data_IF_037197817531
#
_entry.id   IF_037197817531
#
_cell.length_a   1.000
_cell.length_b   1.000
_cell.length_c   1.000
_cell.angle_alpha   90.00
_cell.angle_beta   90.00
_cell.angle_gamma   90.00
#
_symmetry.space_group_name_H-M   'P 1'
#
loop_
_entity.id
_entity.type
_entity.pdbx_description
1 polymer ?
#
# COMPACT_ATOMS: atom_id res chain seq x y z
N UNK A 1 -0.13 -6.73 -16.92
CA UNK A 1 -0.96 -7.52 -17.70
C UNK A 1 -2.44 -7.57 -17.98
N UNK A 2 -3.07 -7.40 -16.61
CA UNK A 2 -4.74 -6.85 -17.50
C UNK A 2 -5.46 -5.26 -17.62
N UNK A 3 -4.70 -4.77 -17.24
CA UNK A 3 -4.57 -3.47 -17.88
C UNK A 3 -3.98 -3.23 -19.33
N UNK A 4 -3.19 -4.21 -19.60
CA UNK A 4 -2.36 -3.96 -20.87
C UNK A 4 -3.41 -4.89 -21.73
N UNK A 5 -3.79 -6.05 -21.65
CA UNK A 5 -4.85 -6.92 -22.23
C UNK A 5 -6.08 -6.05 -22.32
N UNK A 6 -6.75 -5.03 -21.69
CA UNK A 6 -8.33 -4.62 -21.87
C UNK A 6 -7.83 -3.51 -22.65
N UNK A 7 -6.67 -2.78 -22.46
CA UNK A 7 -6.52 -1.54 -23.91
C UNK A 7 -5.62 -2.30 -24.99
N UNK A 8 -5.52 -2.92 -25.22
CA UNK A 8 -4.29 -3.23 -26.22
C UNK A 8 -3.30 -2.66 -26.55
N UNK A 9 -2.69 -2.17 -25.44
CA UNK A 9 -1.43 -1.58 -24.62
C UNK A 9 -0.16 -2.37 -25.72
N UNK A 10 0.46 -1.78 -26.93
CA UNK A 10 1.79 -2.26 -27.06
C UNK A 10 2.74 -2.04 -25.86
N UNK A 11 4.03 -2.86 -26.00
CA UNK A 11 4.89 -2.50 -25.20
C UNK A 11 5.88 -1.65 -25.05
N UNK A 12 5.52 -0.64 -25.99
CA UNK A 12 6.09 0.75 -25.87
C UNK A 12 5.58 1.41 -24.89
N UNK A 13 4.36 1.45 -24.61
CA UNK A 13 3.30 2.14 -23.90
C UNK A 13 3.46 1.61 -22.80
N UNK A 14 3.29 0.30 -22.38
CA UNK A 14 3.43 -0.30 -21.45
C UNK A 14 4.58 0.17 -20.42
N UNK A 15 5.46 0.10 -20.82
CA UNK A 15 6.87 0.98 -20.89
C UNK A 15 6.58 2.14 -20.31
N UNK A 16 6.31 2.92 -21.28
CA UNK A 16 5.92 4.50 -20.81
C UNK A 16 5.04 4.85 -19.98
N UNK A 17 4.47 4.08 -19.58
CA UNK A 17 2.97 4.14 -18.22
C UNK A 17 3.75 3.62 -17.41
N UNK A 18 4.42 2.46 -17.02
CA UNK A 18 5.06 2.20 -15.93
C UNK A 18 6.32 3.05 -15.25
N UNK A 19 7.09 3.53 -16.85
CA UNK A 19 8.19 4.70 -16.43
C UNK A 19 7.55 5.95 -15.18
N UNK A 20 6.25 6.51 -15.21
CA UNK A 20 5.64 7.32 -14.81
C UNK A 20 5.14 6.73 -13.01
N UNK A 21 4.94 5.47 -12.80
CA UNK A 21 4.87 5.02 -11.67
C UNK A 21 6.15 4.67 -11.17
N UNK A 22 7.15 4.03 -11.34
CA UNK A 22 8.30 3.88 -10.85
C UNK A 22 9.02 4.96 -10.00
N UNK A 23 9.61 5.42 -8.79
CA UNK A 23 10.36 6.21 -8.05
C UNK A 23 11.26 6.21 -7.48
N UNK A 24 12.31 7.15 -7.59
CA UNK A 24 13.56 6.98 -6.38
C UNK A 24 14.25 6.21 -7.57
N UNK A 25 15.24 5.21 -6.83
CA UNK A 25 16.22 3.86 -7.74
C UNK A 25 15.59 2.97 -8.49
N UNK A 26 14.05 2.88 -8.57
CA UNK A 26 13.46 1.70 -9.62
C UNK A 26 13.55 2.56 -11.14
N UNK A 27 12.77 3.88 -10.84
CA UNK A 27 13.45 5.47 -12.11
C UNK A 27 14.96 5.16 -12.76
N UNK A 28 15.66 5.42 -12.06
CA UNK A 28 17.23 5.33 -12.15
C UNK A 28 17.14 4.10 -12.75
N UNK A 29 17.17 3.25 -12.39
CA UNK A 29 17.35 1.53 -12.99
C UNK A 29 16.86 1.48 -14.39
N UNK A 30 15.38 2.15 -14.73
CA UNK A 30 14.26 2.21 -16.02
C UNK A 30 15.52 3.13 -16.84
N UNK A 31 16.26 4.02 -16.05
CA UNK A 31 16.45 5.00 -17.33
C UNK A 31 17.82 4.45 -17.75
N UNK A 32 18.38 3.74 -17.17
CA UNK A 32 20.00 3.03 -17.54
C UNK A 32 19.46 1.52 -17.90
N UNK A 33 18.27 1.15 -17.93
CA UNK A 33 17.76 -0.05 -18.26
C UNK A 33 17.97 0.05 -20.08
N UNK A 34 19.21 -0.77 -20.45
CA UNK A 34 19.66 -1.13 -22.15
C UNK A 34 19.60 -2.45 -22.47
N UNK A 35 18.85 -3.05 -22.51
CA UNK A 35 18.31 -4.44 -22.67
C UNK A 35 17.96 -4.34 -24.60
N UNK A 36 18.67 -5.14 -24.98
CA UNK A 36 18.72 -5.22 -26.28
C UNK A 36 17.61 -5.35 -27.17
N UNK A 37 16.59 -5.80 -26.31
CA UNK A 37 15.44 -5.97 -27.01
C UNK A 37 14.34 -5.97 -25.82
N UNK A 38 14.09 -4.15 -25.73
CA UNK A 38 12.69 -3.49 -24.88
C UNK A 38 11.45 -4.01 -25.66
N UNK A 39 10.66 -5.03 -24.92
CA UNK A 39 9.69 -6.09 -24.29
C UNK A 39 9.20 -5.40 -23.07
N UNK A 40 7.73 -5.49 -23.05
CA UNK A 40 6.89 -5.59 -21.64
C UNK A 40 7.49 -7.13 -21.05
N UNK A 41 7.88 -8.29 -21.60
CA UNK A 41 7.94 -9.64 -21.12
C UNK A 41 9.68 -9.54 -20.20
N UNK A 42 10.48 -9.08 -21.20
CA UNK A 42 11.86 -8.52 -20.64
C UNK A 42 12.02 -7.50 -19.22
N UNK A 43 11.05 -6.31 -19.50
CA UNK A 43 11.31 -5.51 -18.38
C UNK A 43 10.28 -6.42 -17.43
N UNK A 44 9.41 -7.46 -17.12
CA UNK A 44 8.98 -8.33 -16.43
C UNK A 44 10.05 -9.19 -15.44
N UNK A 45 10.85 -9.05 -16.59
CA UNK A 45 11.82 -10.65 -15.90
C UNK A 45 13.20 -10.01 -15.37
N UNK A 46 13.44 -8.46 -15.62
CA UNK A 46 14.82 -8.17 -15.13
C UNK A 46 13.96 -6.98 -14.15
N UNK A 47 13.34 -6.60 -14.18
CA UNK A 47 12.51 -5.74 -12.35
C UNK A 47 12.37 -6.99 -11.94
N UNK A 48 11.87 -8.23 -11.80
CA UNK A 48 11.63 -9.17 -10.65
C UNK A 48 13.11 -9.55 -10.29
N UNK A 49 13.87 -9.94 -11.51
CA UNK A 49 15.45 -10.22 -10.75
C UNK A 49 16.12 -9.38 -9.62
N UNK A 50 15.50 -7.95 -9.91
CA UNK A 50 16.26 -7.34 -8.81
C UNK A 50 15.32 -6.74 -7.15
N UNK A 51 14.13 -7.67 -7.32
CA UNK A 51 13.27 -7.69 -6.48
C UNK A 51 14.17 -8.90 -5.24
N UNK A 52 13.81 -8.45 -3.55
CA UNK A 52 14.45 -9.31 -2.64
C UNK A 52 14.04 -10.54 -3.08
N UNK A 53 14.30 -11.77 -3.30
CA UNK A 53 14.65 -12.67 -2.69
C UNK A 53 13.59 -13.37 -2.06
N UNK A 54 13.91 -12.81 -0.81
CA UNK A 54 12.84 -12.94 0.40
C UNK A 54 12.21 -11.61 0.85
N UNK A 55 10.87 -12.02 1.28
CA UNK A 55 10.17 -10.98 1.71
C UNK A 55 10.47 -10.57 3.43
N UNK A 56 10.94 -9.50 3.43
CA UNK A 56 11.68 -9.32 5.18
C UNK A 56 10.19 -9.01 6.19
N UNK A 57 9.43 -10.39 6.17
CA UNK A 57 8.64 -10.49 6.66
C UNK A 57 8.63 -9.22 8.31
N UNK A 58 9.42 -9.48 8.89
CA UNK A 58 9.80 -9.20 10.61
C UNK A 58 9.68 -7.68 10.67
N UNK A 59 10.41 -6.69 9.02
CA UNK A 59 10.62 -5.66 9.28
C UNK A 59 9.09 -5.58 8.72
N UNK A 60 8.61 -5.63 8.01
CA UNK A 60 6.94 -5.28 7.05
C UNK A 60 6.15 -5.14 8.40
N UNK A 61 6.23 -6.53 9.50
CA UNK A 61 5.24 -6.58 10.25
C UNK A 61 5.47 -5.29 11.86
N UNK A 62 6.79 -5.17 11.64
CA UNK A 62 7.05 -4.06 12.71
C UNK A 62 7.17 -2.76 12.49
N UNK A 63 7.12 -2.57 11.45
CA UNK A 63 7.01 -1.58 10.13
C UNK A 63 5.60 -0.68 10.55
N UNK A 64 3.95 -1.79 10.43
CA UNK A 64 3.04 -1.58 10.15
C UNK A 64 2.83 -1.57 11.91
N UNK A 65 2.65 -2.56 12.60
CA UNK A 65 2.54 -2.24 14.03
C UNK A 65 3.16 -1.13 14.70
N UNK A 66 4.15 -0.47 14.53
CA UNK A 66 4.42 1.04 14.74
C UNK A 66 3.97 2.24 13.84
N UNK A 67 2.81 1.82 12.92
CA UNK A 67 2.59 2.93 12.42
C UNK A 67 1.29 3.24 12.52
N UNK A 68 1.05 4.71 12.76
CA UNK A 68 -0.38 4.94 13.34
C UNK A 68 -1.35 5.90 12.75
N UNK A 69 -2.43 5.99 12.93
CA UNK A 69 -3.49 6.70 11.82
C UNK A 69 -3.24 7.83 11.48
N UNK A 70 -2.78 8.58 12.55
CA UNK A 70 -2.30 10.03 12.40
C UNK A 70 -1.32 10.33 11.77
N UNK A 71 -0.30 9.47 11.04
CA UNK A 71 0.62 9.57 10.19
C UNK A 71 -0.24 10.08 8.67
N UNK A 72 -1.45 9.71 8.88
CA UNK A 72 -2.05 9.73 7.34
C UNK A 72 -3.08 11.20 7.51
N UNK A 73 -3.79 10.91 6.17
CA UNK A 73 -4.56 12.90 6.35
C UNK A 73 -6.17 11.94 6.22
N UNK A 74 -5.78 10.57 6.17
CA UNK A 74 -7.70 9.94 6.64
C UNK A 74 -7.23 8.46 6.96
N UNK A 75 -8.38 8.04 7.94
CA UNK A 75 -8.43 6.52 8.28
C UNK A 75 -8.64 5.51 7.51
N UNK A 76 -9.35 5.85 6.24
CA UNK A 76 -9.03 4.95 4.98
C UNK A 76 -8.00 5.22 4.26
N UNK A 77 -7.11 6.25 4.02
CA UNK A 77 -5.59 6.14 3.46
C UNK A 77 -4.73 5.07 4.45
N UNK A 78 -5.05 5.59 5.75
CA UNK A 78 -3.65 4.25 6.75
C UNK A 78 -4.66 3.16 6.64
N UNK A 79 -5.52 2.55 6.60
CA UNK A 79 -6.05 1.33 6.39
C UNK A 79 -5.90 0.65 4.95
N UNK A 80 -5.60 1.33 4.10
CA UNK A 80 -5.71 0.91 2.62
C UNK A 80 -3.67 0.88 3.09
N UNK A 81 -3.01 1.59 3.35
CA UNK A 81 -1.55 1.46 3.17
C UNK A 81 -1.33 0.44 3.99
N UNK A 82 -1.54 0.10 5.34
CA UNK A 82 -1.31 -1.22 6.10
C UNK A 82 -1.68 -2.21 5.72
N UNK A 83 -2.76 -2.49 4.89
CA UNK A 83 -3.79 -3.54 4.50
C UNK A 83 -2.82 -4.29 3.07
N UNK A 84 -2.15 -3.37 2.12
CA UNK A 84 -1.28 -3.68 1.54
C UNK A 84 -0.22 -4.24 1.49
N UNK A 85 0.64 -3.48 3.09
CA UNK A 85 1.76 -3.82 3.51
C UNK A 85 1.87 -5.27 3.71
N UNK A 86 0.96 -5.86 4.71
CA UNK A 86 0.23 -7.04 5.08
C UNK A 86 0.13 -7.68 4.68
N UNK A 87 -0.98 -8.06 3.29
CA UNK A 87 -1.13 -9.00 2.46
C UNK A 87 -0.15 -9.62 1.56
N UNK A 88 1.10 -8.45 1.30
CA UNK A 88 2.62 -9.29 1.22
C UNK A 88 3.14 -10.68 2.15
N UNK A 89 2.72 -10.27 3.46
CA UNK A 89 2.99 -11.13 4.41
C UNK A 89 2.32 -12.79 4.07
N UNK A 90 2.67 -13.71 3.89
CA UNK A 90 1.74 -14.91 3.76
C UNK A 90 1.70 -15.55 5.05
N UNK A 91 0.17 -16.49 5.19
CA UNK A 91 -0.07 -16.85 6.51
C UNK A 91 -1.09 -16.00 7.64
N UNK A 92 -1.17 -14.59 7.32
CA UNK A 92 -1.84 -13.89 8.28
C UNK A 92 -3.55 -14.02 8.13
N UNK A 93 -4.11 -14.42 9.25
CA UNK A 93 -5.38 -14.83 8.91
C UNK A 93 -6.68 -13.55 8.68
N UNK A 94 -7.58 -13.52 7.86
CA UNK A 94 -8.31 -12.06 7.86
C UNK A 94 -8.45 -11.61 9.01
N UNK A 95 -8.68 -11.76 10.29
CA UNK A 95 -9.16 -11.22 11.66
C UNK A 95 -7.87 -10.90 12.08
N UNK A 96 -6.63 -11.52 12.23
CA UNK A 96 -5.31 -10.63 12.80
C UNK A 96 -4.84 -9.37 11.84
N UNK A 97 -5.20 -9.55 10.16
CA UNK A 97 -5.36 -8.46 9.45
C UNK A 97 -5.74 -7.24 9.75
N UNK A 98 -6.99 -7.52 9.94
CA UNK A 98 -8.05 -6.48 10.68
C UNK A 98 -7.88 -6.06 12.17
N UNK A 99 -7.46 -6.98 12.98
CA UNK A 99 -6.58 -6.44 14.39
C UNK A 99 -5.66 -5.76 14.04
N UNK A 100 -4.63 -5.98 13.44
CA UNK A 100 -3.55 -5.17 13.36
C UNK A 100 -4.12 -3.66 12.84
N UNK A 101 -4.66 -3.68 11.87
CA UNK A 101 -5.14 -2.05 11.10
C UNK A 101 -6.16 -1.00 12.18
N UNK A 102 -6.72 -2.17 13.34
CA UNK A 102 -7.99 -1.15 14.11
C UNK A 102 -6.88 -0.45 15.26
N UNK A 103 -5.57 -1.57 15.59
CA UNK A 103 -5.02 -1.55 16.50
C UNK A 103 -4.18 0.20 16.67
N UNK A 104 -3.68 0.36 15.26
CA UNK A 104 -3.16 1.76 14.91
C UNK A 104 -4.33 2.27 14.84
N UNK A 105 -5.41 2.58 14.85
CA UNK A 105 -6.32 3.79 14.91
C UNK A 105 -6.08 4.09 16.09
N UNK A 106 -5.35 5.42 16.32
CA UNK A 106 -5.45 6.49 17.13
C UNK A 106 -6.63 7.08 18.12
N UNK A 107 -7.69 7.22 17.24
CA UNK A 107 -8.95 7.73 18.16
C UNK A 107 -9.28 6.75 18.90
N UNK A 108 -9.82 6.88 20.21
CA UNK A 108 -10.12 5.57 21.25
C UNK A 108 -12.01 5.34 20.46
N UNK A 109 -12.43 6.56 19.95
CA UNK A 109 -14.03 6.21 20.14
C UNK A 109 -13.98 5.26 18.51
N UNK A 110 -13.43 6.04 17.54
CA UNK A 110 -12.76 5.22 16.10
C UNK A 110 -12.97 3.64 16.25
N UNK A 111 -11.80 3.46 17.08
CA UNK A 111 -10.78 2.47 17.61
C UNK A 111 -12.27 0.90 17.95
N UNK A 112 -12.35 1.56 19.06
CA UNK A 112 -13.67 0.35 20.08
C UNK A 112 -15.03 0.62 18.61
N UNK A 113 -15.17 1.42 17.96
CA UNK A 113 -16.66 1.65 16.88
C UNK A 113 -15.97 0.61 15.99
N UNK A 114 -14.83 0.42 15.64
CA UNK A 114 -14.08 -0.79 14.27
C UNK A 114 -13.93 -1.90 15.07
N UNK A 115 -13.80 -2.13 16.24
CA UNK A 115 -13.55 -3.44 17.17
C UNK A 115 -14.72 -4.37 17.07
N UNK A 116 -15.66 -3.39 17.57
CA UNK A 116 -16.95 -3.65 17.55
C UNK A 116 -17.86 -4.48 16.70
N UNK A 117 -17.65 -3.87 15.06
CA UNK A 117 -18.10 -3.81 13.86
C UNK A 117 -17.60 -5.01 12.74
N UNK A 118 -17.15 -6.10 14.07
CA UNK A 118 -16.84 -7.61 13.03
C UNK A 118 -16.28 -7.12 12.14
N UNK A 119 -15.18 -6.43 11.16
CA UNK A 119 -14.70 -6.20 9.79
C UNK A 119 -13.87 -7.03 9.44
N UNK A 120 -14.07 -7.07 7.90
CA UNK A 120 -12.68 -7.67 7.69
C UNK A 120 -12.00 -6.96 6.65
N UNK A 121 -11.05 -7.51 6.24
CA UNK A 121 -9.74 -7.00 5.75
C UNK A 121 -10.47 -6.30 3.66
N UNK A 122 -11.87 -6.67 3.52
CA UNK A 122 -12.13 -5.87 2.77
C UNK A 122 -13.07 -5.17 2.88
N UNK A 123 -13.81 -5.06 4.21
CA UNK A 123 -14.52 -3.70 4.23
C UNK A 123 -13.94 -2.75 5.21
N UNK A 124 -12.70 -3.25 6.06
CA UNK A 124 -12.45 -2.16 6.92
C UNK A 124 -12.36 -0.48 6.08
N UNK A 125 -11.76 -0.83 5.06
CA UNK A 125 -11.47 0.39 4.22
C UNK A 125 -12.53 1.56 4.15
N UNK A 126 -13.49 0.62 3.22
CA UNK A 126 -14.94 1.53 3.51
C UNK A 126 -15.41 1.71 4.81
N UNK A 127 -15.72 0.90 5.98
CA UNK A 127 -15.99 1.42 7.03
C UNK A 127 -15.38 2.77 7.34
N UNK A 128 -13.93 2.86 7.12
CA UNK A 128 -13.05 3.99 8.03
C UNK A 128 -13.33 5.23 7.18
N UNK A 129 -13.97 4.85 5.91
CA UNK A 129 -14.08 5.90 4.60
C UNK A 129 -14.90 6.95 5.71
N UNK A 130 -16.31 6.43 6.14
CA UNK A 130 -17.15 7.50 6.83
C UNK A 130 -16.46 8.30 8.36
N UNK A 131 -15.60 8.29 8.55
CA UNK A 131 -14.95 8.93 9.63
C UNK A 131 -14.01 10.03 9.13
N UNK A 132 -14.21 11.30 9.73
CA UNK A 132 -13.37 12.43 9.31
C UNK A 132 -12.68 12.72 10.31
N UNK A 133 -11.22 13.18 10.39
CA UNK A 133 -10.11 13.51 11.04
C UNK A 133 -10.53 15.23 11.41
N UNK A 134 -10.79 15.27 12.57
CA UNK A 134 -10.68 16.62 12.73
C UNK A 134 -9.55 17.23 13.01
N UNK A 135 -8.90 18.20 11.86
CA UNK A 135 -7.73 18.52 11.76
C UNK A 135 -7.35 19.47 13.01
N UNK A 136 -6.29 19.10 13.54
CA UNK A 136 -5.48 20.30 14.72
C UNK A 136 -5.63 21.40 13.88
N UNK A 137 -7.01 22.04 14.15
CA UNK A 137 -6.85 23.52 14.20
C UNK A 137 -6.34 24.24 15.85
N UNK A 138 -5.26 24.42 15.01
CA UNK A 138 -4.31 25.25 15.81
C UNK A 138 -5.07 26.42 16.84
N UNK A 139 -5.62 26.03 17.44
CA UNK A 139 -6.22 26.79 18.43
C UNK A 139 -5.03 27.58 19.33
N UNK A 140 -4.24 28.74 18.50
CA UNK A 140 -3.59 29.42 19.29
C UNK A 140 -4.42 30.55 19.90
N UNK A 141 -4.77 30.19 21.25
CA UNK A 141 -5.22 31.64 22.34
C UNK A 141 -3.85 32.29 22.38
N UNK A 142 -4.20 33.23 22.20
CA UNK A 142 -3.03 34.87 22.56
C UNK A 142 -4.17 35.80 23.31
#
# INVERSE_FOLDING_TARGET
>A
DKARYLNHWEDSECLARVGRCLKGEARLWLSEWTSTTRTWSNFKLELKTLCPRSVDVANILYSVMCTESDKFSTYAEYARKSLLKLRIVKGLSSELLTAIVIRGITDPHIRASAMNAKLTPESVVEYLSNYVKCGVSQFNFH
#
